data_IF_008583227390
#
_entry.id   IF_008583227390
#
_cell.length_a   1.000
_cell.length_b   1.000
_cell.length_c   1.000
_cell.angle_alpha   90.00
_cell.angle_beta   90.00
_cell.angle_gamma   90.00
#
_symmetry.space_group_name_H-M   'P 1'
#
loop_
_entity.id
_entity.type
_entity.pdbx_description
1 polymer ?
#
# COMPACT_ATOMS: atom_id res chain seq x y z
N UNK A 1 12.27 -13.91 -6.04
CA UNK A 1 12.89 -12.47 -6.18
C UNK A 1 13.55 -12.55 -4.88
N UNK A 2 14.99 -12.48 -4.63
CA UNK A 2 15.53 -12.25 -3.59
C UNK A 2 15.68 -10.99 -3.23
N UNK A 3 16.73 -10.43 -2.16
CA UNK A 3 16.83 -9.19 -1.49
C UNK A 3 17.62 -8.48 -2.69
N UNK A 4 18.65 -9.41 -2.71
CA UNK A 4 19.44 -8.49 -4.12
C UNK A 4 19.02 -7.92 -5.31
N UNK A 5 18.00 -8.87 -5.69
CA UNK A 5 17.22 -9.24 -6.86
C UNK A 5 16.55 -8.12 -6.72
N UNK A 6 15.35 -7.86 -5.38
CA UNK A 6 15.05 -6.42 -5.04
C UNK A 6 15.24 -5.29 -5.50
N UNK A 7 16.72 -5.18 -4.68
CA UNK A 7 17.61 -3.94 -4.59
C UNK A 7 17.90 -3.35 -5.94
N UNK A 8 18.41 -4.61 -6.90
CA UNK A 8 18.97 -4.52 -8.40
C UNK A 8 17.66 -3.76 -9.18
N UNK A 9 16.59 -4.06 -8.90
CA UNK A 9 15.32 -4.08 -9.61
C UNK A 9 14.85 -2.32 -9.33
N UNK A 10 14.88 -1.85 -8.23
CA UNK A 10 14.50 -1.05 -7.98
C UNK A 10 15.93 0.34 -7.82
N UNK A 11 17.07 -0.23 -8.04
CA UNK A 11 17.80 0.89 -8.36
C UNK A 11 17.46 0.99 -9.99
N UNK A 12 17.68 0.19 -11.08
CA UNK A 12 16.96 0.05 -12.06
C UNK A 12 15.72 1.21 -12.43
N UNK A 13 14.81 1.57 -11.61
CA UNK A 13 13.78 2.45 -11.53
C UNK A 13 14.59 3.96 -10.99
N UNK A 14 15.67 4.33 -10.54
CA UNK A 14 16.02 5.16 -9.93
C UNK A 14 16.14 5.04 -8.39
N UNK A 15 14.95 3.67 -7.74
CA UNK A 15 15.26 3.66 -6.46
C UNK A 15 16.04 3.45 -5.77
N UNK A 16 17.02 3.84 -4.95
CA UNK A 16 18.09 3.53 -3.97
C UNK A 16 17.42 3.02 -2.38
N UNK A 17 17.64 2.38 -2.04
CA UNK A 17 17.09 2.05 -0.75
C UNK A 17 18.12 2.03 0.49
N UNK A 18 18.42 2.33 1.74
CA UNK A 18 18.92 2.88 2.36
C UNK A 18 19.22 0.92 3.33
N UNK A 19 20.03 0.88 3.78
CA UNK A 19 20.04 -0.37 4.78
C UNK A 19 18.89 -0.36 5.46
N UNK A 20 18.73 0.76 6.45
CA UNK A 20 17.28 1.19 7.53
C UNK A 20 16.20 0.35 6.57
N UNK A 21 16.30 1.20 5.57
CA UNK A 21 14.54 1.12 4.60
C UNK A 21 15.09 -0.91 4.37
N UNK A 22 15.71 -1.37 4.12
CA UNK A 22 15.83 -2.90 3.93
C UNK A 22 15.64 -3.49 4.93
N UNK A 23 15.99 -3.22 6.28
CA UNK A 23 15.99 -3.77 7.65
C UNK A 23 14.46 -4.26 7.85
N UNK A 24 13.53 -1.96 7.26
CA UNK A 24 11.78 -2.16 7.35
C UNK A 24 10.92 -3.13 6.61
N UNK A 25 11.83 -3.49 5.29
CA UNK A 25 11.45 -4.73 4.36
C UNK A 25 11.21 -6.17 5.26
N UNK A 26 12.67 -6.37 5.72
CA UNK A 26 13.07 -7.45 6.80
C UNK A 26 11.82 -7.91 7.60
N UNK A 27 11.38 -7.20 8.34
CA UNK A 27 10.72 -6.50 9.61
C UNK A 27 9.44 -6.73 9.42
N UNK A 28 8.86 -6.22 7.60
CA UNK A 28 7.50 -6.22 7.68
C UNK A 28 6.94 -7.68 6.99
N UNK A 29 8.50 -8.98 6.42
CA UNK A 29 8.31 -9.62 5.73
C UNK A 29 7.81 -10.71 7.22
N UNK A 30 8.65 -10.75 8.40
CA UNK A 30 8.45 -11.73 9.78
C UNK A 30 7.19 -11.34 10.27
N UNK A 31 6.76 -10.09 10.24
CA UNK A 31 5.40 -9.13 10.88
C UNK A 31 4.41 -10.11 9.98
N UNK A 32 4.45 -9.54 9.12
CA UNK A 32 3.76 -10.70 8.06
C UNK A 32 3.16 -11.79 8.26
N UNK A 33 4.43 -12.74 8.16
CA UNK A 33 4.02 -14.36 8.60
C UNK A 33 3.48 -14.34 9.75
N UNK A 34 3.74 -13.99 11.02
CA UNK A 34 3.87 -14.07 12.12
C UNK A 34 1.95 -13.60 12.49
N UNK A 35 1.49 -12.34 11.79
CA UNK A 35 0.52 -12.45 12.03
C UNK A 35 -0.68 -13.24 11.26
N UNK A 36 -0.11 -13.90 9.78
CA UNK A 36 -0.92 -14.85 8.92
C UNK A 36 -1.00 -15.69 9.45
N UNK A 37 -0.51 -16.08 10.28
CA UNK A 37 -0.81 -17.47 11.27
C UNK A 37 -2.39 -17.37 12.18
N UNK A 38 -2.34 -16.31 12.14
CA UNK A 38 -3.50 -15.80 13.25
C UNK A 38 -4.95 -15.38 12.65
N UNK A 39 -4.63 -14.54 11.04
CA UNK A 39 -5.47 -13.69 10.55
C UNK A 39 -5.80 -13.82 9.35
N UNK A 40 -5.20 -14.62 8.35
CA UNK A 40 -5.33 -14.61 6.77
C UNK A 40 -4.56 -13.43 6.31
N UNK A 41 -3.43 -13.03 6.39
CA UNK A 41 -3.73 -11.70 6.20
C UNK A 41 -3.32 -11.93 4.47
N UNK A 42 -2.69 -12.32 3.65
CA UNK A 42 -2.59 -12.99 2.73
C UNK A 42 -2.24 -15.05 2.33
N UNK A 43 -2.32 -14.85 1.05
CA UNK A 43 -1.99 -16.20 0.43
C UNK A 43 -0.31 -16.95 0.53
N UNK A 44 0.05 -15.63 0.27
CA UNK A 44 1.63 -15.55 -0.06
C UNK A 44 2.55 -15.62 0.88
N UNK A 45 3.14 -15.97 1.57
CA UNK A 45 4.28 -16.27 2.57
C UNK A 45 6.08 -16.01 2.44
N UNK A 46 5.83 -17.20 1.70
CA UNK A 46 7.26 -17.52 0.96
C UNK A 46 8.10 -15.96 0.47
N UNK A 47 9.08 -16.03 1.37
CA UNK A 47 10.08 -14.92 1.18
C UNK A 47 10.41 -13.81 -0.45
N UNK A 48 10.64 -14.89 -1.03
CA UNK A 48 11.17 -14.61 -2.31
C UNK A 48 9.26 -14.21 -2.82
N UNK A 49 8.51 -15.25 -2.55
CA UNK A 49 7.03 -14.41 -3.39
C UNK A 49 6.62 -12.82 -2.64
N UNK A 50 6.92 -12.65 -1.78
CA UNK A 50 6.48 -11.68 -1.00
C UNK A 50 7.30 -10.44 -1.66
N UNK A 51 8.78 -10.31 -1.59
CA UNK A 51 9.52 -9.11 -2.16
C UNK A 51 8.76 -8.99 -3.85
N UNK A 52 8.19 -10.15 -4.31
CA UNK A 52 8.41 -9.89 -5.88
C UNK A 52 6.72 -9.69 -5.93
N UNK A 53 6.17 -10.33 -5.79
CA UNK A 53 4.43 -10.32 -5.44
C UNK A 53 3.49 -9.07 -4.68
N UNK A 54 4.42 -9.16 -3.27
CA UNK A 54 3.81 -7.63 -2.70
C UNK A 54 4.46 -6.36 -2.76
N UNK A 55 5.55 -6.28 -2.17
CA UNK A 55 6.67 -5.15 -2.25
C UNK A 55 7.11 -4.50 -3.57
N UNK A 56 7.37 -5.48 -4.25
CA UNK A 56 7.79 -4.79 -5.65
C UNK A 56 6.68 -4.39 -6.53
N UNK A 57 5.95 -5.26 -6.97
CA UNK A 57 4.34 -5.13 -7.32
C UNK A 57 3.60 -3.63 -6.55
N UNK A 58 4.02 -3.26 -5.21
CA UNK A 58 3.26 -2.57 -4.61
C UNK A 58 4.13 -1.04 -5.12
N UNK A 59 5.65 -0.95 -4.70
CA UNK A 59 6.32 0.38 -5.28
C UNK A 59 6.52 0.23 -6.79
N UNK A 60 5.79 -0.74 -7.91
CA UNK A 60 5.59 -0.07 -9.03
C UNK A 60 4.55 0.78 -9.27
N UNK A 61 3.82 1.41 -8.79
CA UNK A 61 3.15 2.14 -9.15
C UNK A 61 3.93 3.86 -8.82
N UNK A 62 5.02 3.71 -8.54
CA UNK A 62 6.21 5.13 -8.47
C UNK A 62 6.86 4.90 -9.67
N UNK A 63 6.36 3.49 -10.66
CA UNK A 63 7.34 3.83 -12.06
C UNK A 63 6.17 4.63 -13.08
N UNK A 64 5.20 4.98 -12.80
CA UNK A 64 4.12 5.71 -13.64
C UNK A 64 3.71 7.03 -13.15
N UNK A 65 3.72 7.42 -11.74
CA UNK A 65 3.55 8.25 -11.01
C UNK A 65 4.69 8.91 -9.93
N UNK A 66 5.08 10.28 -9.73
CA UNK A 66 5.64 10.99 -9.02
C UNK A 66 5.62 10.95 -7.47
N UNK A 67 6.23 9.95 -6.82
CA UNK A 67 6.16 10.33 -5.18
C UNK A 67 7.61 10.61 -5.03
N UNK A 68 7.85 11.94 -5.48
CA UNK A 68 9.64 12.07 -4.76
C UNK A 68 9.15 13.48 -4.29
N UNK A 69 7.96 13.97 -4.29
CA UNK A 69 7.35 15.48 -3.78
C UNK A 69 6.27 14.82 -2.57
N UNK A 70 6.32 16.26 -1.60
CA UNK A 70 5.50 15.70 -0.65
C UNK A 70 4.20 15.50 -1.23
N UNK A 71 3.41 14.25 -1.11
CA UNK A 71 1.58 13.92 -1.01
C UNK A 71 1.20 13.35 -0.23
N UNK A 72 0.24 13.48 -0.55
CA UNK A 72 -1.09 12.55 0.86
C UNK A 72 -1.63 11.21 -0.30
N UNK A 73 -1.17 10.11 0.48
CA UNK A 73 -2.23 9.04 0.04
C UNK A 73 -3.21 8.17 0.70
N UNK A 74 -4.27 8.17 0.22
CA UNK A 74 -5.30 7.05 0.50
C UNK A 74 -5.41 5.79 0.14
N UNK A 75 -4.98 4.63 0.88
CA UNK A 75 -5.12 3.11 0.54
C UNK A 75 -6.44 2.44 1.08
N UNK A 76 -7.16 2.28 -0.14
CA UNK A 76 -8.63 1.79 0.40
C UNK A 76 -8.41 0.28 -0.19
N UNK A 77 -8.62 -0.26 1.19
CA UNK A 77 -8.78 -1.82 1.50
C UNK A 77 -7.32 -2.28 1.59
N UNK A 78 -6.31 -1.46 1.90
CA UNK A 78 -5.16 -2.41 1.98
C UNK A 78 -5.03 -3.64 2.78
N UNK A 79 -5.23 -3.83 3.36
CA UNK A 79 -4.99 -5.34 4.02
C UNK A 79 -4.03 -5.71 4.54
N UNK A 80 -2.28 -6.32 4.30
CA UNK A 80 -1.69 -6.36 4.68
C UNK A 80 -0.84 -4.72 4.53
N UNK A 81 -1.16 -4.02 3.82
CA UNK A 81 -1.10 -2.54 3.63
C UNK A 81 -0.17 -2.42 2.57
N UNK A 82 -0.47 -3.08 1.47
CA UNK A 82 0.08 -2.85 0.08
C UNK A 82 -1.10 -2.08 -0.67
N UNK A 83 -0.69 -0.99 -1.62
CA UNK A 83 0.97 -0.80 -1.72
C UNK A 83 1.42 0.28 -1.00
N UNK A 84 0.29 0.75 0.16
CA UNK A 84 0.91 1.81 0.60
C UNK A 84 2.10 2.21 1.49
N UNK A 85 2.00 0.90 2.27
CA UNK A 85 3.19 0.56 3.18
C UNK A 85 4.60 0.09 2.77
N UNK A 86 4.87 -0.31 1.63
CA UNK A 86 5.95 -0.63 1.02
C UNK A 86 6.40 0.74 0.23
N UNK A 87 5.65 1.44 -0.32
CA UNK A 87 5.66 3.16 -1.18
C UNK A 87 6.05 3.89 0.26
N UNK A 88 5.65 4.26 1.47
CA UNK A 88 5.61 4.78 2.49
C UNK A 88 6.74 4.62 3.01
N UNK A 89 8.19 3.14 3.18
CA UNK A 89 9.31 2.67 2.92
C UNK A 89 10.07 3.21 2.05
N UNK A 90 9.78 3.11 1.12
CA UNK A 90 10.57 3.94 -0.28
C UNK A 90 10.70 5.36 -0.12
N UNK A 91 9.30 6.19 0.61
CA UNK A 91 9.12 7.37 0.27
C UNK A 91 8.65 8.44 1.57
N UNK A 92 9.86 8.31 2.48
CA UNK A 92 9.49 8.02 3.43
C UNK A 92 8.78 9.89 3.57
N UNK A 93 8.79 10.81 3.35
CA UNK A 93 8.11 12.23 3.14
C UNK A 93 6.37 12.20 2.72
N UNK A 94 5.73 10.96 2.17
CA UNK A 94 4.41 10.99 1.99
C UNK A 94 3.71 10.76 2.90
N UNK A 95 2.91 11.41 2.87
CA UNK A 95 1.53 10.63 4.31
C UNK A 95 0.65 9.73 3.76
N UNK A 96 -0.02 8.93 4.60
CA UNK A 96 -0.23 7.71 4.43
C UNK A 96 -1.87 7.75 5.42
N UNK A 97 -2.66 7.14 4.54
CA UNK A 97 -3.80 7.13 5.47
C UNK A 97 -4.55 5.57 4.60
N UNK A 98 -4.61 5.10 5.78
CA UNK A 98 -5.07 3.63 5.30
C UNK A 98 -6.61 3.47 5.83
N UNK A 99 -7.25 3.27 4.97
CA UNK A 99 -9.07 2.83 5.62
C UNK A 99 -9.15 1.78 5.06
N UNK A 100 -9.66 0.42 6.06
CA UNK A 100 -10.40 -0.56 5.83
C UNK A 100 -11.12 -0.87 6.76
N UNK A 101 -12.03 -1.94 6.14
CA UNK A 101 -13.47 -2.22 6.46
C UNK A 101 -12.65 -3.27 7.95
N UNK A 102 -12.27 -4.06 8.42
CA UNK A 102 -12.03 -4.98 9.20
C UNK A 102 -11.12 -4.69 10.59
N UNK A 103 -11.34 -4.49 11.44
CA UNK A 103 -11.05 -4.10 12.39
C UNK A 103 -9.12 -4.74 12.57
N UNK A 104 -9.39 -6.09 12.63
CA UNK A 104 -8.20 -6.97 13.08
C UNK A 104 -6.94 -6.54 11.78
N UNK A 105 -7.37 -5.84 10.71
CA UNK A 105 -6.55 -5.13 9.75
C UNK A 105 -5.98 -4.38 10.29
N UNK A 106 -6.81 -3.04 10.98
CA UNK A 106 -5.92 -2.11 11.34
C UNK A 106 -5.04 -2.26 12.52
N UNK A 107 -5.57 -3.13 13.53
CA UNK A 107 -4.85 -3.89 14.72
C UNK A 107 -3.72 -3.99 14.08
N UNK A 108 -3.44 -5.19 13.25
CA UNK A 108 -1.82 -5.66 12.18
C UNK A 108 -1.03 -4.19 11.87
N UNK A 109 -1.74 -2.99 11.11
CA UNK A 109 -0.93 -2.06 10.51
C UNK A 109 -0.42 -1.24 11.41
N UNK A 110 -1.15 -1.20 12.62
CA UNK A 110 -1.12 -0.17 13.88
C UNK A 110 0.43 -0.70 14.79
N UNK A 111 0.55 -2.21 14.52
CA UNK A 111 1.59 -2.69 15.24
C UNK A 111 2.44 -2.22 14.42
N UNK A 112 2.38 -2.63 13.29
CA UNK A 112 3.54 -2.94 12.01
C UNK A 112 4.16 -1.26 11.73
N UNK A 113 3.10 -0.68 11.54
CA UNK A 113 4.13 0.68 11.76
C UNK A 113 4.26 0.96 13.14
N UNK A 114 4.46 0.78 14.31
CA UNK A 114 5.24 1.07 15.12
C UNK A 114 6.68 0.54 15.22
N UNK A 115 6.69 -0.95 14.60
CA UNK A 115 7.91 -1.77 14.79
C UNK A 115 8.68 -0.95 13.47
N UNK A 116 7.78 -0.12 12.56
CA UNK A 116 9.08 -0.24 10.86
C UNK A 116 9.04 1.47 11.65
N UNK A 117 8.45 2.07 12.55
CA UNK A 117 8.73 3.54 12.79
C UNK A 117 8.52 4.35 12.35
N UNK A 118 7.45 4.28 11.34
CA UNK A 118 6.99 4.73 10.52
C UNK A 118 6.05 6.32 11.24
N UNK A 119 6.25 7.42 10.52
CA UNK A 119 5.32 8.92 11.01
C UNK A 119 4.35 9.36 10.19
N UNK A 120 3.64 9.97 10.20
CA UNK A 120 2.20 10.30 9.26
C UNK A 120 2.03 9.34 8.41
N UNK A 121 1.45 8.62 9.09
CA UNK A 121 0.60 7.45 9.00
C UNK A 121 -0.49 7.34 9.72
N UNK A 122 -1.90 6.79 8.89
CA UNK A 122 -3.10 6.65 9.90
C UNK A 122 -3.84 5.67 9.49
N UNK A 123 -4.41 4.78 10.02
CA UNK A 123 -5.19 3.64 10.33
C UNK A 123 -6.97 4.34 10.48
N UNK A 124 -7.60 3.80 9.35
CA UNK A 124 -8.87 4.05 9.60
C UNK A 124 -9.63 3.12 9.74
N UNK A 125 -10.52 2.63 10.99
CA UNK A 125 -11.39 1.54 10.83
C UNK A 125 -12.66 1.79 10.09
N UNK A 126 -13.16 2.06 8.69
CA UNK A 126 -14.30 2.26 8.17
C UNK A 126 -14.59 1.34 6.73
N UNK A 127 -15.82 1.63 6.71
CA UNK A 127 -16.45 1.29 4.87
C UNK A 127 -16.27 2.66 4.02
N UNK A 128 -15.71 1.91 2.65
CA UNK A 128 -14.66 2.84 1.92
C UNK A 128 -16.04 4.45 1.27
N UNK A 129 -17.21 3.76 1.59
CA UNK A 129 -18.44 4.26 1.07
C UNK A 129 -18.79 5.60 1.96
N UNK A 130 -18.48 4.98 3.03
CA UNK A 130 -18.83 6.35 4.62
C UNK A 130 -17.91 7.08 4.13
N UNK A 131 -16.74 6.60 4.22
CA UNK A 131 -15.25 7.37 4.82
C UNK A 131 -14.97 8.18 3.36
N UNK A 132 -15.57 7.87 2.22
CA UNK A 132 -15.66 8.76 0.80
C UNK A 132 -16.68 10.10 1.14
N UNK A 133 -18.18 9.52 1.78
CA UNK A 133 -18.84 10.57 1.93
C UNK A 133 -18.50 11.78 3.23
N UNK A 134 -17.40 11.35 4.48
CA UNK A 134 -16.86 12.14 5.01
C UNK A 134 -16.58 13.65 4.90
N UNK A 135 -15.67 13.70 6.20
CA UNK A 135 -14.49 14.84 6.57
C UNK A 135 -13.51 14.92 4.71
N UNK A 136 -13.21 13.66 4.52
CA UNK A 136 -12.16 13.17 4.08
C UNK A 136 -12.36 13.19 2.26
N UNK A 137 -13.55 13.19 2.11
CA UNK A 137 -13.50 13.43 0.60
C UNK A 137 -13.04 14.71 0.02
N UNK A 138 -12.31 14.27 -1.23
CA UNK A 138 -11.95 15.08 -2.44
C UNK A 138 -10.47 15.98 -1.47
N UNK A 139 -9.57 14.94 -0.33
CA UNK A 139 -8.64 15.25 0.25
C UNK A 139 -7.26 14.83 -0.05
N UNK A 140 -6.91 13.80 -0.94
CA UNK A 140 -6.06 13.13 -1.13
C UNK A 140 -5.37 13.53 -2.48
N UNK A 141 -4.10 13.56 -2.92
CA UNK A 141 -3.22 13.63 -4.11
C UNK A 141 -3.58 12.38 -4.58
N UNK A 142 -3.21 11.19 -4.25
CA UNK A 142 -3.19 9.82 -4.64
C UNK A 142 -4.44 8.73 -3.89
N UNK A 143 -4.88 8.37 -4.40
CA UNK A 143 -6.25 7.13 -3.87
C UNK A 143 -5.53 5.89 -4.47
N UNK A 144 -5.02 4.85 -3.61
CA UNK A 144 -5.07 4.07 -4.33
C UNK A 144 -5.84 2.75 -3.54
N UNK A 145 -6.11 1.72 -4.56
CA UNK A 145 -6.71 -0.03 -4.08
C UNK A 145 -6.19 -0.59 -4.87
N UNK A 146 -5.99 -2.31 -4.33
CA UNK A 146 -5.32 -2.70 -5.03
C UNK A 146 -6.43 -4.84 -4.73
N UNK A 147 -6.69 -5.01 -6.03
CA UNK A 147 -7.51 -6.26 -5.96
C UNK A 147 -8.67 -6.09 -4.84
N UNK A 148 -9.05 -5.17 -4.80
CA UNK A 148 -10.70 -5.39 -3.50
C UNK A 148 -12.06 -5.65 -4.12
N UNK A 149 -12.29 -5.19 -5.79
CA UNK A 149 -13.22 -5.23 -6.64
C UNK A 149 -12.72 -5.11 -7.92
N UNK A 150 -14.02 -5.02 -8.32
CA UNK A 150 -14.11 -4.60 -9.91
C UNK A 150 -13.56 -3.32 -10.11
N UNK A 151 -12.74 -2.87 -11.25
CA UNK A 151 -12.26 -1.47 -11.60
C UNK A 151 -13.84 -0.33 -11.00
N UNK A 152 -14.80 -0.59 -11.97
CA UNK A 152 -15.86 0.15 -11.81
C UNK A 152 -16.26 0.34 -10.46
N UNK A 153 -16.46 -0.88 -9.64
CA UNK A 153 -16.72 -0.49 -8.09
C UNK A 153 -15.79 0.26 -7.41
N UNK A 154 -14.55 -0.02 -7.55
CA UNK A 154 -12.80 0.53 -7.35
C UNK A 154 -13.48 2.19 -7.28
N UNK A 155 -13.69 2.69 -8.36
CA UNK A 155 -13.89 4.00 -8.98
C UNK A 155 -14.93 4.43 -8.38
N UNK A 156 -15.92 4.29 -8.23
CA UNK A 156 -17.10 4.65 -7.62
C UNK A 156 -16.62 4.67 -5.75
N UNK A 157 -15.63 3.99 -5.26
CA UNK A 157 -15.47 3.46 -3.96
C UNK A 157 -14.29 5.00 -3.44
N UNK A 158 -13.68 5.21 -4.59
CA UNK A 158 -12.01 6.03 -4.79
C UNK A 158 -12.18 7.28 -5.10
N UNK A 159 -12.85 7.17 -6.88
CA UNK A 159 -12.95 8.57 -6.71
C UNK A 159 -13.24 9.44 -6.22
N UNK A 160 -14.27 9.39 -5.09
CA UNK A 160 -14.97 10.49 -4.22
C UNK A 160 -13.91 11.32 -3.13
N UNK A 161 -12.22 10.54 -3.18
CA UNK A 161 -11.01 11.02 -2.07
C UNK A 161 -10.29 11.54 -2.64
N UNK A 162 -10.65 11.40 -3.63
CA UNK A 162 -9.10 12.59 -5.02
C UNK A 162 -9.69 13.61 -5.37
N UNK A 163 -8.62 14.63 -4.65
CA UNK A 163 -8.60 16.11 -4.46
C UNK A 163 -8.61 16.42 -6.60
N UNK A 164 -9.06 17.65 -6.91
CA UNK A 164 -8.94 18.35 -7.36
C UNK A 164 -7.76 18.27 -8.12
N UNK A 165 -6.92 17.46 -9.31
CA UNK A 165 -5.87 17.71 -9.74
C UNK A 165 -4.92 16.15 -9.29
N UNK A 166 -5.66 15.60 -8.47
CA UNK A 166 -5.13 14.12 -8.00
C UNK A 166 -5.69 12.82 -9.07
N UNK A 167 -5.28 11.78 -8.50
CA UNK A 167 -5.17 10.80 -9.44
C UNK A 167 -5.64 9.56 -8.39
N UNK A 168 -6.16 8.25 -8.98
CA UNK A 168 -6.79 7.47 -8.41
C UNK A 168 -5.86 6.15 -8.79
N UNK A 169 -5.38 5.18 -8.49
CA UNK A 169 -4.10 4.75 -9.02
C UNK A 169 -5.16 2.97 -9.00
N UNK A 170 -5.50 1.92 -9.60
CA UNK A 170 -6.33 1.18 -9.13
C UNK A 170 -4.55 -0.35 -9.70
N UNK A 171 -4.65 -0.79 -8.48
CA UNK A 171 -3.83 -1.72 -8.74
C UNK A 171 -4.79 -2.91 -8.47
N UNK A 172 -4.92 -4.14 -9.94
CA UNK A 172 -5.48 -5.28 -9.89
C UNK A 172 -4.42 -6.49 -10.17
N UNK A 173 -5.03 -7.49 -9.86
CA UNK A 173 -4.50 -8.76 -9.96
C UNK A 173 -4.35 -9.11 -11.56
N UNK A 174 -3.94 -10.34 -11.48
CA UNK A 174 -3.72 -11.14 -13.35
C UNK A 174 -4.88 -10.60 -14.37
N UNK A 175 -5.96 -11.01 -13.75
CA UNK A 175 -7.24 -10.80 -13.84
C UNK A 175 -7.49 -9.25 -14.23
N UNK A 176 -6.79 -8.19 -14.22
CA UNK A 176 -7.26 -7.34 -14.87
C UNK A 176 -7.40 -7.34 -16.03
N UNK A 177 -7.24 -7.67 -17.10
CA UNK A 177 -7.53 -7.18 -18.84
C UNK A 177 -8.74 -7.55 -18.81
N UNK A 178 -9.49 -8.88 -18.13
CA UNK A 178 -10.86 -8.90 -18.53
C UNK A 178 -11.73 -7.95 -18.03
N UNK A 179 -11.52 -7.32 -17.38
CA UNK A 179 -12.10 -6.26 -16.34
C UNK A 179 -12.58 -4.22 -17.28
N UNK A 180 -11.16 -4.28 -17.75
CA UNK A 180 -11.27 -3.02 -18.68
C UNK A 180 -12.07 -2.74 -19.84
#
# INVERSE_FOLDING_TARGET
MNEQQFVQALEQQGIELSERQLEQFRIYHKELVEWNEKMNLTAITEKEDVYLKHFYDSISAAFYMDFTQPLSLCDVGAGAGFPSIPLKICFHHIEVTIVDSLNKRIQFLNHLSEDLKLDKVSFVHSRAEDFGQSEHRASYDIVTARAVARLSVLAELCVPLVKQGGAFAAMKAASAPDEL
#
